data_IF_918085760132
#
_entry.id   IF_918085760132
#
_cell.length_a   1.000
_cell.length_b   1.000
_cell.length_c   1.000
_cell.angle_alpha   90.00
_cell.angle_beta   90.00
_cell.angle_gamma   90.00
#
_symmetry.space_group_name_H-M   'P 1'
#
loop_
_entity.id
_entity.type
_entity.pdbx_description
1 polymer ?
#
# COMPACT_ATOMS: atom_id res chain seq x y z
N UNK A 1 19.60 -2.11 -20.56
CA UNK A 1 19.37 -0.88 -20.25
C UNK A 1 18.71 -0.72 -19.19
N UNK A 2 19.35 0.36 -17.72
CA UNK A 2 18.72 0.45 -16.57
C UNK A 2 17.77 1.10 -16.84
N UNK A 3 16.42 1.02 -15.86
CA UNK A 3 15.40 1.80 -15.89
C UNK A 3 15.30 1.91 -14.44
N UNK A 4 14.55 3.39 -13.83
CA UNK A 4 14.22 3.60 -12.58
C UNK A 4 13.27 3.79 -12.35
N UNK A 5 12.64 3.36 -11.04
CA UNK A 5 11.24 3.83 -10.81
C UNK A 5 11.50 5.05 -9.49
N UNK A 6 10.64 5.92 -9.59
CA UNK A 6 10.86 7.12 -8.87
C UNK A 6 9.67 7.32 -7.76
N UNK A 7 9.85 7.57 -6.49
CA UNK A 7 8.25 8.88 -6.12
C UNK A 7 8.65 10.18 -5.61
N UNK A 8 8.30 10.71 -6.01
CA UNK A 8 7.93 12.38 -5.56
C UNK A 8 6.74 12.69 -5.01
N UNK A 9 6.96 13.49 -3.69
CA UNK A 9 6.46 14.11 -2.48
C UNK A 9 6.38 15.76 -3.26
N UNK A 10 4.67 16.13 -3.52
CA UNK A 10 4.25 17.03 -3.99
C UNK A 10 3.79 18.17 -2.61
N UNK A 11 4.25 19.47 -2.80
CA UNK A 11 3.82 19.90 -1.89
C UNK A 11 2.68 19.91 -0.99
N UNK A 12 1.59 19.53 -1.85
CA UNK A 12 0.08 19.28 -1.03
C UNK A 12 -0.33 17.74 -0.56
N UNK A 13 1.19 17.17 -0.50
CA UNK A 13 1.45 15.96 0.55
C UNK A 13 0.99 14.87 -0.05
N UNK A 14 0.80 14.92 -1.48
CA UNK A 14 0.44 13.73 -2.29
C UNK A 14 1.59 13.25 -2.49
N UNK A 15 1.13 12.19 -3.20
CA UNK A 15 3.00 10.85 -4.07
C UNK A 15 2.39 10.63 -5.14
N UNK A 16 3.37 10.99 -5.89
CA UNK A 16 3.43 10.60 -7.38
C UNK A 16 4.59 9.80 -7.84
N UNK A 17 4.19 8.38 -8.41
CA UNK A 17 4.71 7.97 -8.86
C UNK A 17 5.18 7.36 -10.13
N UNK A 18 5.64 7.39 -10.52
CA UNK A 18 6.58 7.10 -11.79
C UNK A 18 7.85 6.02 -11.99
N UNK A 19 7.80 5.81 -13.79
CA UNK A 19 9.20 4.74 -13.73
C UNK A 19 10.00 5.72 -15.22
N UNK A 20 11.14 6.03 -15.07
CA UNK A 20 11.74 6.57 -16.40
C UNK A 20 13.29 5.88 -17.11
N UNK A 21 14.03 5.86 -17.64
CA UNK A 21 15.40 5.45 -17.91
C UNK A 21 16.13 6.63 -17.79
N UNK A 22 15.75 8.19 -17.13
CA UNK A 22 16.90 9.28 -16.99
C UNK A 22 15.65 10.18 -16.15
N UNK A 23 16.28 9.30 -14.96
CA UNK A 23 15.41 10.02 -13.79
C UNK A 23 15.79 11.72 -13.62
N UNK A 24 17.06 11.89 -13.87
CA UNK A 24 18.10 13.29 -13.41
C UNK A 24 17.07 14.26 -14.58
N UNK A 25 16.96 13.95 -16.03
CA UNK A 25 16.18 14.88 -17.00
C UNK A 25 14.62 14.66 -16.19
N UNK A 26 13.69 13.97 -16.01
CA UNK A 26 13.00 13.50 -15.46
C UNK A 26 12.44 15.10 -14.55
N UNK A 27 13.77 14.54 -12.98
CA UNK A 27 13.24 15.43 -12.37
C UNK A 27 13.53 16.98 -12.30
N UNK A 28 14.45 17.48 -13.80
CA UNK A 28 14.70 18.81 -13.87
C UNK A 28 13.30 19.46 -14.76
N UNK A 29 12.92 18.20 -15.18
CA UNK A 29 11.57 18.65 -15.71
C UNK A 29 10.26 18.64 -15.08
N UNK A 30 10.23 18.22 -13.77
CA UNK A 30 9.71 18.44 -12.95
C UNK A 30 9.95 19.47 -12.98
N UNK A 31 11.06 20.40 -12.09
CA UNK A 31 11.19 21.32 -11.37
C UNK A 31 11.41 22.65 -11.99
N UNK A 32 11.63 22.52 -13.61
CA UNK A 32 11.24 23.56 -14.43
C UNK A 32 9.94 23.62 -14.89
N UNK A 33 9.05 23.37 -14.62
CA UNK A 33 7.54 22.72 -15.08
C UNK A 33 7.19 22.69 -16.44
N UNK A 34 8.11 22.33 -16.99
CA UNK A 34 7.83 21.70 -18.88
C UNK A 34 7.85 19.92 -18.63
N UNK A 35 7.50 19.80 -17.02
CA UNK A 35 7.09 17.87 -17.13
C UNK A 35 5.21 17.79 -16.78
N UNK A 36 4.88 17.09 -16.41
CA UNK A 36 3.52 16.55 -16.85
C UNK A 36 2.87 18.32 -15.90
N UNK A 37 2.07 18.05 -17.32
CA UNK A 37 0.45 19.42 -16.83
C UNK A 37 0.32 19.19 -15.28
N UNK A 38 0.29 18.66 -14.97
CA UNK A 38 -0.17 17.64 -13.50
C UNK A 38 0.91 18.26 -11.97
N UNK A 39 2.22 18.40 -12.42
CA UNK A 39 3.16 18.26 -11.59
C UNK A 39 3.75 19.92 -11.83
N UNK A 40 3.10 20.59 -12.68
CA UNK A 40 3.77 22.00 -12.86
C UNK A 40 2.99 22.84 -12.28
N UNK A 41 1.50 22.48 -11.75
CA UNK A 41 0.83 23.58 -10.65
C UNK A 41 1.26 23.37 -9.33
N UNK A 42 1.85 21.80 -9.04
CA UNK A 42 2.39 21.60 -7.44
C UNK A 42 3.24 21.57 -6.90
N UNK A 43 4.07 22.40 -7.52
CA UNK A 43 5.53 22.99 -7.51
C UNK A 43 6.02 23.66 -5.90
N UNK A 44 6.77 23.23 -5.28
CA UNK A 44 7.52 22.07 -4.86
C UNK A 44 7.57 20.90 -5.27
N UNK A 45 8.29 20.57 -6.20
CA UNK A 45 8.06 18.61 -5.90
C UNK A 45 9.52 18.04 -5.16
N UNK A 46 9.56 17.17 -4.04
CA UNK A 46 10.68 16.50 -3.71
C UNK A 46 10.71 14.99 -3.91
N UNK A 47 11.91 14.86 -4.49
CA UNK A 47 12.35 13.12 -4.77
C UNK A 47 12.68 12.45 -3.39
N UNK A 48 11.72 11.59 -3.01
CA UNK A 48 11.84 10.89 -1.71
C UNK A 48 12.06 9.97 -1.89
N UNK A 49 12.38 9.46 -2.67
CA UNK A 49 12.56 7.81 -2.69
C UNK A 49 12.56 7.35 -4.52
N UNK A 50 14.01 6.72 -4.83
CA UNK A 50 13.85 5.90 -6.18
C UNK A 50 14.61 4.40 -5.97
N UNK A 51 14.17 3.88 -6.72
CA UNK A 51 14.66 2.13 -6.80
C UNK A 51 15.21 2.40 -8.75
N UNK A 52 16.66 1.61 -8.85
CA UNK A 52 16.72 1.00 -10.58
C UNK A 52 16.73 -0.32 -10.35
N UNK A 53 16.63 -0.43 -11.71
CA UNK A 53 16.30 -1.56 -11.95
C UNK A 53 17.22 -2.07 -13.53
N UNK A 54 17.45 -3.34 -13.38
CA UNK A 54 18.58 -3.87 -14.49
C UNK A 54 17.60 -3.55 -15.59
N UNK A 55 16.30 -3.73 -15.71
CA UNK A 55 15.21 -4.14 -16.62
C UNK A 55 14.12 -3.13 -16.48
N UNK A 56 13.10 -2.29 -17.38
CA UNK A 56 12.77 -2.07 -17.80
C UNK A 56 10.73 -2.54 -17.75
N UNK A 57 10.78 -3.78 -17.48
CA UNK A 57 9.67 -4.64 -17.19
C UNK A 57 9.60 -4.97 -15.80
N UNK A 58 10.83 -4.76 -15.17
CA UNK A 58 10.84 -4.63 -13.72
C UNK A 58 10.54 -3.17 -13.18
N UNK A 59 10.76 -1.90 -13.22
CA UNK A 59 10.44 -0.57 -13.10
C UNK A 59 8.78 -0.60 -13.13
N UNK A 60 8.22 -0.95 -14.51
CA UNK A 60 7.03 -0.75 -14.57
C UNK A 60 6.06 -1.66 -13.57
N UNK A 61 6.26 -3.20 -13.87
CA UNK A 61 6.18 -3.94 -12.84
C UNK A 61 5.82 -3.72 -11.02
N UNK A 62 6.74 -2.91 -10.73
CA UNK A 62 7.27 -2.21 -9.52
C UNK A 62 6.16 -0.87 -9.58
N UNK A 63 6.40 -0.18 -10.41
CA UNK A 63 4.97 0.71 -10.57
C UNK A 63 3.99 1.11 -10.40
N UNK A 64 3.42 -0.23 -11.08
CA UNK A 64 2.07 -0.41 -10.77
C UNK A 64 1.57 -1.36 -9.14
N UNK A 65 2.75 -1.91 -8.71
CA UNK A 65 2.87 -2.27 -7.85
C UNK A 65 2.67 -1.54 -6.74
N UNK A 66 3.49 -0.28 -6.72
CA UNK A 66 3.72 0.98 -5.65
C UNK A 66 2.43 1.48 -6.03
N UNK A 67 2.08 2.00 -6.66
CA UNK A 67 0.72 2.73 -7.26
C UNK A 67 -0.21 2.45 -6.37
N UNK A 68 -0.77 0.98 -6.29
CA UNK A 68 -1.59 0.31 -5.76
C UNK A 68 -1.55 0.47 -3.96
N UNK A 69 -0.55 0.74 -3.34
CA UNK A 69 -0.18 0.58 -2.54
C UNK A 69 -0.75 2.04 -1.37
N UNK A 70 -1.31 1.91 0.52
CA UNK A 70 -2.04 2.92 0.43
C UNK A 70 -0.30 3.82 1.31
N UNK A 71 -1.00 4.98 1.24
CA UNK A 71 -0.17 5.94 1.86
C UNK A 71 1.22 5.64 3.06
N UNK A 72 0.03 4.57 4.08
CA UNK A 72 0.95 4.34 4.83
C UNK A 72 2.27 3.26 4.62
N UNK A 73 2.07 2.40 3.46
CA UNK A 73 3.21 1.57 2.89
C UNK A 73 4.13 1.92 2.43
N UNK A 74 3.79 3.40 1.87
CA UNK A 74 4.73 4.43 0.74
C UNK A 74 5.34 4.51 1.36
N UNK A 75 4.85 5.63 2.67
CA UNK A 75 5.78 5.90 4.11
C UNK A 75 6.84 5.22 4.42
N UNK A 76 6.53 3.82 4.75
CA UNK A 76 7.31 2.97 5.40
C UNK A 76 8.48 2.16 4.02
N UNK A 77 8.07 2.68 3.05
CA UNK A 77 9.42 2.85 1.99
C UNK A 77 10.07 3.65 1.69
N UNK A 78 9.49 4.72 1.40
CA UNK A 78 10.02 6.08 1.51
C UNK A 78 11.41 6.13 2.83
N UNK A 79 10.42 6.16 4.11
CA UNK A 79 11.79 5.70 5.38
C UNK A 79 12.69 4.59 5.53
N UNK A 80 12.74 3.41 4.56
CA UNK A 80 13.23 2.45 4.75
C UNK A 80 12.77 1.89 5.84
N UNK A 81 11.49 1.96 6.62
CA UNK A 81 11.25 0.60 7.41
C UNK A 81 10.67 -0.41 7.12
N UNK A 82 11.71 -1.51 7.17
CA UNK A 82 11.36 -2.85 6.01
C UNK A 82 10.11 -3.62 7.51
N UNK A 83 9.87 -3.28 8.70
CA UNK A 83 9.39 -4.28 9.47
C UNK A 83 7.79 -3.74 9.41
N UNK A 84 7.92 -2.27 9.62
CA UNK A 84 6.45 -1.97 9.16
C UNK A 84 5.86 -1.86 7.63
N UNK A 85 6.86 -2.05 6.49
CA UNK A 85 6.30 -2.81 5.32
C UNK A 85 5.44 -3.79 5.62
N UNK A 86 6.49 -4.83 6.31
CA UNK A 86 6.28 -5.95 6.51
C UNK A 86 4.60 -6.83 7.01
N UNK A 87 4.31 -5.72 8.43
CA UNK A 87 3.03 -5.44 9.10
C UNK A 87 1.93 -4.94 8.15
N UNK A 88 2.18 -3.55 7.75
CA UNK A 88 1.27 -3.06 6.48
C UNK A 88 0.52 -4.27 5.28
N UNK A 89 1.96 -5.02 5.11
CA UNK A 89 1.51 -6.16 3.85
C UNK A 89 0.76 -6.83 4.52
N UNK A 90 0.75 -7.34 5.91
CA UNK A 90 -0.16 -8.39 6.39
C UNK A 90 -1.84 -7.90 6.15
N UNK A 91 -2.70 -8.93 5.33
CA UNK A 91 -4.07 -8.59 5.30
C UNK A 91 -4.92 -8.71 6.95
N UNK A 92 -5.38 -7.42 7.13
CA UNK A 92 -5.54 -7.56 8.50
C UNK A 92 -7.16 -7.96 8.36
N UNK A 93 -7.83 -8.25 7.39
CA UNK A 93 -9.08 -8.39 7.14
C UNK A 93 -9.88 -9.68 7.50
N UNK A 94 -10.67 -8.86 8.70
CA UNK A 94 -11.65 -10.13 9.24
C UNK A 94 -12.41 -11.24 8.85
N UNK A 95 -11.75 -11.34 7.82
CA UNK A 95 -12.75 -12.36 7.10
C UNK A 95 -11.91 -13.55 6.55
N UNK A 96 -10.26 -12.99 6.78
CA UNK A 96 -8.89 -14.20 6.39
C UNK A 96 -8.90 -15.03 7.09
N UNK A 97 -8.05 -15.77 6.63
CA UNK A 97 -8.11 -17.42 7.95
C UNK A 97 -7.34 -17.65 8.51
N UNK A 98 -6.48 -16.39 8.78
CA UNK A 98 -5.58 -16.61 10.14
C UNK A 98 -6.40 -15.50 11.00
N UNK A 99 -7.06 -14.50 10.82
CA UNK A 99 -7.49 -13.69 11.74
C UNK A 99 -9.07 -13.95 12.46
N UNK A 100 -9.38 -15.25 11.52
CA UNK A 100 -10.94 -15.67 11.62
C UNK A 100 -10.83 -16.91 12.87
N UNK A 101 -10.73 -16.85 14.63
CA UNK A 101 -11.08 -17.55 15.56
C UNK A 101 -11.44 -18.38 15.41
N UNK A 102 -12.35 -19.12 14.39
CA UNK A 102 -13.36 -20.45 14.79
C UNK A 102 -13.24 -21.21 15.72
N UNK A 103 -13.85 -21.42 16.35
CA UNK A 103 -13.55 -22.57 17.15
C UNK A 103 -13.70 -23.84 16.08
N UNK A 104 -12.84 -25.07 16.38
CA UNK A 104 -13.14 -26.04 15.79
C UNK A 104 -14.28 -26.82 16.19
N UNK A 105 -15.36 -26.13 16.00
CA UNK A 105 -16.64 -27.47 16.86
C UNK A 105 -16.76 -29.04 15.77
N UNK A 106 -16.02 -29.66 16.91
CA UNK A 106 -15.98 -31.19 17.18
C UNK A 106 -17.34 -31.29 17.20
N UNK A 107 -18.28 -32.02 15.96
CA UNK A 107 -19.80 -32.83 16.45
C UNK A 107 -19.53 -33.30 18.03
N UNK A 108 -20.64 -33.11 18.12
CA UNK A 108 -21.44 -34.20 19.66
C UNK A 108 -22.75 -33.07 19.89
N UNK A 109 -23.68 -33.99 20.29
CA UNK A 109 -24.85 -34.13 20.42
C UNK A 109 -26.03 -33.66 19.50
N UNK A 110 -26.99 -34.55 19.39
CA UNK A 110 -28.32 -34.39 19.30
C UNK A 110 -28.76 -33.98 20.78
N UNK A 111 -29.37 -32.91 20.43
CA UNK A 111 -30.63 -33.01 21.94
C UNK A 111 -31.47 -32.12 22.07
N UNK A 112 -32.65 -32.64 21.81
CA UNK A 112 -34.10 -32.04 21.79
C UNK A 112 -34.27 -30.76 22.59
N UNK A 113 -34.41 -29.88 22.71
CA UNK A 113 -35.22 -28.92 23.66
C UNK A 113 -36.71 -28.98 23.61
N UNK A 114 -36.78 -29.89 24.72
CA UNK A 114 -38.03 -30.24 25.09
C UNK A 114 -38.28 -29.12 26.47
N UNK A 115 -39.44 -28.26 26.61
CA UNK A 115 -40.39 -27.65 27.85
C UNK A 115 -40.11 -26.31 28.43
N UNK A 116 -40.52 -25.63 28.34
CA UNK A 116 -41.63 -24.60 29.38
C UNK A 116 -41.11 -24.73 30.83
N UNK A 117 -40.96 -22.81 30.94
CA UNK A 117 -41.50 -22.46 32.21
C UNK A 117 -40.94 -21.25 32.68
N UNK A 118 -41.40 -20.48 32.83
CA UNK A 118 -41.56 -18.97 33.68
C UNK A 118 -40.08 -18.68 34.56
N UNK A 119 -40.05 -17.69 35.45
CA UNK A 119 -40.43 -17.16 36.33
C UNK A 119 -40.20 -15.47 36.74
N UNK A 120 -41.33 -14.84 36.73
CA UNK A 120 -41.72 -13.36 37.17
C UNK A 120 -40.32 -13.29 38.38
N UNK A 121 -40.31 -11.94 38.78
CA UNK A 121 -39.64 -10.82 39.90
C UNK A 121 -38.27 -10.19 39.29
N UNK A 122 -38.69 -8.88 39.25
CA UNK A 122 -39.22 -7.78 40.30
C UNK A 122 -40.50 -6.92 40.26
#
# INVERSE_FOLDING_TARGET
>A
MSAYMYILKCNDGSYYTGSTNNLEYRLYQHMTGEGAKYTSKRLPVKLVYFEECNRIDEAFGREKQVQKWARAKKNALINNFSEELVRLAECMNETHSKNNPRPFDSAQGSSYTCGVQQNEKI
#
